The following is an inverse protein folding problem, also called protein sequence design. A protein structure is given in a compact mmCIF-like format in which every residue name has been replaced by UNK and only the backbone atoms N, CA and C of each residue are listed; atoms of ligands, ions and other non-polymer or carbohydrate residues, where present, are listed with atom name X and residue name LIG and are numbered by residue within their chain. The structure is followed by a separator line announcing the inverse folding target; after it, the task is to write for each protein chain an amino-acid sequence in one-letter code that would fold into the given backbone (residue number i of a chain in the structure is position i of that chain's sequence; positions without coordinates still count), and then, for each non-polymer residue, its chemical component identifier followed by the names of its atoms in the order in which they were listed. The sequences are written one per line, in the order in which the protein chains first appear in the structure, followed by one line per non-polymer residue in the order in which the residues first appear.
data_IF_989944078846
#
_entry.id   IF_989944078846
#
_cell.length_a   1.000
_cell.length_b   1.000
_cell.length_c   1.000
_cell.angle_alpha   90.00
_cell.angle_beta   90.00
_cell.angle_gamma   90.00
#
_symmetry.space_group_name_H-M   'P 1'
#
loop_
_entity.id
_entity.type
_entity.pdbx_description
1 polymer ?
#
# COMPACT_ATOMS: atom_id res chain seq x y z
N UNK A 1 28.71 -11.27 2.22
CA UNK A 1 28.00 -10.52 3.48
C UNK A 1 26.52 -10.23 3.77
N UNK A 2 25.84 -10.99 4.18
CA UNK A 2 24.20 -10.99 4.26
C UNK A 2 23.96 -9.95 5.14
N UNK A 3 23.09 -8.61 4.08
CA UNK A 3 21.89 -7.81 4.99
C UNK A 3 21.01 -7.66 4.91
N UNK A 4 19.83 -7.86 6.09
CA UNK A 4 18.13 -7.85 6.07
C UNK A 4 18.12 -6.52 6.03
N UNK A 5 17.07 -6.02 5.23
CA UNK A 5 16.03 -4.83 5.55
C UNK A 5 14.68 -4.98 5.92
N UNK A 6 14.30 -4.21 7.19
CA UNK A 6 13.24 -4.73 7.23
C UNK A 6 12.19 -3.27 7.05
N UNK A 7 11.27 -3.07 6.17
CA UNK A 7 10.13 -2.08 6.21
C UNK A 7 8.75 -2.50 7.30
N UNK A 8 8.61 -1.81 8.08
CA UNK A 8 7.64 -1.84 8.79
C UNK A 8 6.90 -0.27 8.67
N UNK A 9 5.54 -0.69 9.51
CA UNK A 9 4.50 0.20 8.98
C UNK A 9 3.88 0.69 10.85
N UNK A 10 3.85 1.54 11.26
CA UNK A 10 3.74 1.94 12.80
C UNK A 10 2.98 2.97 13.12
N UNK A 11 1.46 3.52 13.67
CA UNK A 11 1.40 4.76 14.13
C UNK A 11 2.13 5.32 15.20
N UNK A 12 2.49 4.69 15.85
CA UNK A 12 3.23 5.02 17.39
C UNK A 12 4.69 4.07 17.81
N UNK A 13 5.73 5.18 17.84
CA UNK A 13 7.14 4.15 18.39
C UNK A 13 7.47 5.32 19.20
N UNK A 14 7.67 4.95 20.72
CA UNK A 14 9.27 5.38 21.11
C UNK A 14 10.20 4.51 21.16
N UNK A 15 11.46 4.75 20.40
CA UNK A 15 12.41 3.29 20.08
C UNK A 15 12.95 2.82 21.70
N UNK A 16 13.30 1.36 21.29
CA UNK A 16 13.64 0.81 22.75
C UNK A 16 15.33 0.99 21.99
N UNK A 17 15.83 1.24 23.30
CA UNK A 17 17.64 2.40 22.66
C UNK A 17 18.20 0.80 22.38
N UNK A 18 17.85 -0.03 22.22
CA UNK A 18 19.13 -1.10 21.80
C UNK A 18 19.54 -1.33 20.08
N UNK A 19 18.85 -0.74 19.43
CA UNK A 19 18.03 -0.91 17.74
C UNK A 19 17.96 0.62 17.08
N UNK A 20 18.56 1.77 17.76
CA UNK A 20 18.32 3.27 17.46
C UNK A 20 19.38 3.33 16.47
N UNK A 21 20.08 2.56 16.10
CA UNK A 21 21.85 2.93 15.34
C UNK A 21 21.09 2.41 13.85
N UNK A 22 20.42 1.42 13.74
CA UNK A 22 19.81 0.69 12.56
C UNK A 22 18.29 1.11 12.06
N UNK A 23 17.18 2.31 12.79
CA UNK A 23 15.91 2.33 12.36
C UNK A 23 15.77 3.54 11.82
N UNK A 24 15.38 3.93 10.94
CA UNK A 24 15.19 4.99 9.96
C UNK A 24 14.02 5.24 9.95
N UNK A 25 13.33 6.59 9.88
CA UNK A 25 11.92 6.78 9.78
C UNK A 25 12.29 7.04 8.18
N UNK A 26 11.18 6.30 7.16
CA UNK A 26 10.96 6.41 6.14
C UNK A 26 9.90 7.92 5.87
N UNK A 27 8.19 8.28 6.93
CA UNK A 27 7.89 9.45 6.47
C UNK A 27 6.57 8.94 7.13
N UNK A 28 5.38 9.53 7.78
CA UNK A 28 4.70 9.24 8.33
C UNK A 28 4.47 7.83 9.29
N UNK A 29 4.05 6.58 9.65
CA UNK A 29 4.13 5.47 10.27
C UNK A 29 5.13 4.28 9.55
N UNK A 30 5.91 4.75 8.50
CA UNK A 30 6.91 4.20 8.07
C UNK A 30 8.15 3.87 8.54
N UNK A 31 8.90 2.96 8.80
CA UNK A 31 10.03 3.03 9.20
C UNK A 31 10.98 1.42 8.53
N UNK A 32 12.24 2.02 8.55
CA UNK A 32 12.89 0.66 8.04
C UNK A 32 14.40 0.64 9.08
N UNK A 33 14.18 -0.74 9.38
CA UNK A 33 15.30 -1.59 10.07
C UNK A 33 16.10 -2.25 9.51
N UNK A 34 17.61 -1.86 9.54
CA UNK A 34 18.54 -2.47 9.00
C UNK A 34 19.03 -3.24 9.76
N UNK A 35 19.34 -4.61 9.58
CA UNK A 35 19.68 -5.23 10.43
C UNK A 35 21.21 -6.36 10.05
N UNK A 36 22.27 -6.02 10.42
CA UNK A 36 23.73 -5.57 10.32
C UNK A 36 24.53 -7.04 10.19
N UNK A 37 25.35 -7.48 9.23
CA UNK A 37 25.93 -9.02 9.18
C UNK A 37 26.19 -9.54 10.47
N UNK A 38 26.45 -8.46 11.42
CA UNK A 38 27.00 -9.29 12.82
C UNK A 38 25.80 -9.65 13.28
N UNK A 39 24.43 -9.24 13.20
CA UNK A 39 23.34 -9.63 14.25
C UNK A 39 22.64 -10.75 13.44
N UNK A 40 23.18 -10.84 11.91
CA UNK A 40 22.22 -11.60 10.74
C UNK A 40 21.65 -12.95 11.95
N UNK A 41 22.70 -13.39 12.72
CA UNK A 41 22.08 -14.75 13.38
C UNK A 41 21.31 -14.74 14.37
N UNK A 42 20.93 -13.36 14.24
CA UNK A 42 19.53 -13.48 15.70
C UNK A 42 18.72 -12.85 15.14
N UNK A 43 18.28 -12.66 13.70
CA UNK A 43 17.52 -12.27 13.05
C UNK A 43 16.03 -12.37 13.45
N UNK A 44 15.63 -13.73 13.64
CA UNK A 44 14.22 -14.56 14.15
C UNK A 44 13.90 -13.51 15.14
N UNK A 45 15.20 -13.58 16.38
CA UNK A 45 14.68 -13.20 17.72
C UNK A 45 14.47 -11.57 17.25
N UNK A 46 15.27 -10.72 16.65
CA UNK A 46 14.82 -9.88 16.28
C UNK A 46 13.38 -9.32 16.15
N UNK A 47 13.19 -9.93 15.14
CA UNK A 47 11.52 -9.96 14.52
C UNK A 47 10.72 -10.37 15.37
N UNK A 48 10.44 -11.63 16.22
CA UNK A 48 10.03 -12.05 17.41
C UNK A 48 9.79 -10.57 18.40
N UNK A 49 11.17 -9.78 19.09
CA UNK A 49 10.94 -9.17 20.08
C UNK A 49 10.06 -8.05 19.34
N UNK A 50 10.31 -7.27 18.00
CA UNK A 50 9.32 -6.08 17.68
C UNK A 50 8.70 -6.87 17.44
N UNK A 51 7.63 -8.07 17.08
CA UNK A 51 6.47 -8.91 17.09
C UNK A 51 5.69 -8.45 18.55
N UNK A 52 6.62 -8.30 19.79
CA UNK A 52 6.40 -8.77 21.21
C UNK A 52 6.02 -7.37 21.28
N UNK A 53 6.65 -6.37 21.14
CA UNK A 53 6.40 -4.77 21.05
C UNK A 53 4.79 -4.84 21.11
N UNK A 54 4.72 -5.27 19.93
CA UNK A 54 3.00 -4.99 19.20
C UNK A 54 1.81 -5.81 20.05
N UNK A 55 2.27 -6.54 20.32
CA UNK A 55 1.00 -7.57 20.99
C UNK A 55 0.32 -7.01 22.81
N UNK A 56 1.33 -5.83 22.93
CA UNK A 56 0.78 -5.68 24.16
C UNK A 56 -0.19 -3.98 24.07
N UNK A 57 -0.48 -3.46 24.87
CA UNK A 57 -0.81 -2.25 24.54
C UNK A 57 -0.42 -1.46 24.97
N UNK A 58 -0.35 -0.29 24.34
CA UNK A 58 0.82 1.10 24.74
C UNK A 58 -0.70 1.76 25.76
N UNK A 59 0.17 2.38 27.00
CA UNK A 59 -0.61 2.79 27.96
C UNK A 59 0.03 4.71 27.50
N UNK A 60 -1.10 5.08 26.78
CA UNK A 60 -0.82 6.93 26.77
C UNK A 60 -2.09 7.81 27.22
N UNK A 61 -1.83 8.58 27.61
CA UNK A 61 -2.59 9.67 28.63
C UNK A 61 -3.63 9.39 29.29
N UNK A 62 -3.48 8.13 29.85
CA UNK A 62 -4.72 7.65 30.55
C UNK A 62 -6.09 6.51 29.89
N UNK A 63 -5.50 6.28 28.93
CA UNK A 63 -5.92 5.29 27.70
C UNK A 63 -4.95 4.21 27.66
N UNK A 64 -5.28 2.98 27.48
CA UNK A 64 -4.77 1.47 26.50
C UNK A 64 -4.90 1.92 24.87
N UNK A 65 -3.87 1.94 24.24
CA UNK A 65 -3.74 1.67 22.78
C UNK A 65 -3.33 0.47 21.99
N UNK A 66 -4.29 0.36 21.54
CA UNK A 66 -3.55 -1.31 20.74
C UNK A 66 -3.18 -0.64 19.23
N UNK A 67 -2.16 -0.78 19.29
CA UNK A 67 -1.11 -0.64 17.62
C UNK A 67 -1.30 -2.29 17.35
N UNK A 68 -1.06 -2.27 16.00
CA UNK A 68 -1.07 -3.42 14.93
C UNK A 68 0.31 -2.99 13.95
N UNK A 69 1.19 -4.00 13.94
CA UNK A 69 2.17 -3.75 12.90
C UNK A 69 2.34 -4.27 11.36
N UNK A 70 2.31 -4.26 10.54
CA UNK A 70 2.51 -5.15 9.17
C UNK A 70 4.21 -4.82 8.69
N UNK A 71 5.24 -6.14 8.42
CA UNK A 71 6.68 -6.42 8.42
C UNK A 71 6.87 -6.99 7.06
N UNK A 72 7.09 -5.90 6.26
CA UNK A 72 8.21 -6.34 5.24
C UNK A 72 9.51 -7.06 5.58
N UNK A 73 10.03 -8.00 4.94
CA UNK A 73 11.40 -8.31 4.85
C UNK A 73 12.28 -8.84 3.71
N UNK A 74 13.40 -8.13 3.79
CA UNK A 74 14.00 -8.33 2.04
C UNK A 74 15.66 -8.79 2.96
N UNK A 75 16.49 -9.68 1.52
CA UNK A 75 17.37 -9.89 2.49
C UNK A 75 18.81 -9.41 1.27
N UNK A 76 19.80 -8.64 1.60
CA UNK A 76 20.57 -8.43 0.48
C UNK A 76 21.91 -9.65 0.84
N UNK A 77 22.25 -10.48 -0.38
CA UNK A 77 22.34 -9.56 -1.73
C UNK A 77 20.94 -10.43 -2.53
N UNK A 78 20.40 -11.28 -1.76
CA UNK A 78 19.34 -12.41 -2.42
C UNK A 78 18.24 -11.61 -3.61
N UNK A 79 17.60 -10.49 -2.48
CA UNK A 79 16.87 -9.48 -3.37
C UNK A 79 16.90 -8.55 -4.03
N UNK A 80 18.28 -8.26 -4.13
CA UNK A 80 19.21 -6.77 -5.11
C UNK A 80 20.23 -6.02 -5.23
N UNK A 81 20.82 -5.48 -5.63
CA UNK A 81 22.18 -4.93 -5.54
C UNK A 81 22.14 -3.47 -4.81
N UNK A 82 20.43 -2.90 -5.35
CA UNK A 82 20.32 -1.34 -4.81
C UNK A 82 19.34 -1.08 -3.73
N UNK A 83 20.05 0.39 -2.80
CA UNK A 83 18.63 0.50 -1.78
C UNK A 83 17.55 0.52 -2.02
N UNK A 84 17.07 1.24 -3.06
CA UNK A 84 15.59 1.24 -3.97
C UNK A 84 15.30 0.34 -4.45
N UNK A 85 15.97 -0.87 -4.62
CA UNK A 85 15.76 -2.38 -5.14
C UNK A 85 14.93 -3.12 -3.85
N UNK A 86 16.03 -2.93 -2.64
CA UNK A 86 15.47 -3.35 -1.84
C UNK A 86 14.26 -3.13 -1.19
N UNK A 87 14.28 -1.34 -1.19
CA UNK A 87 13.16 -1.04 -0.38
C UNK A 87 12.05 -0.95 -0.88
N UNK A 88 11.71 -1.44 -2.60
CA UNK A 88 10.69 -1.01 -3.47
C UNK A 88 10.26 -3.21 -2.89
N UNK A 89 10.97 -3.72 -2.85
CA UNK A 89 10.65 -5.52 -2.44
C UNK A 89 10.44 -5.21 -1.06
N UNK A 90 11.15 -4.59 -0.19
CA UNK A 90 10.65 -4.72 1.16
C UNK A 90 9.35 -4.13 1.34
N UNK A 91 8.55 -3.53 0.38
CA UNK A 91 6.87 -2.63 0.65
C UNK A 91 5.99 -4.02 -0.33
N UNK A 92 6.87 -4.33 -0.87
CA UNK A 92 5.91 -5.88 -1.78
C UNK A 92 5.48 -6.62 -0.87
N UNK A 93 6.91 -7.20 0.25
CA UNK A 93 6.60 -7.93 0.96
C UNK A 93 5.39 -6.92 2.21
N UNK A 94 5.85 -5.98 2.62
CA UNK A 94 4.93 -5.08 4.02
C UNK A 94 3.39 -5.54 3.63
N UNK A 95 3.77 -5.22 1.98
CA UNK A 95 1.86 -5.27 1.94
C UNK A 95 1.39 -6.69 0.75
N UNK A 96 2.28 -7.07 1.29
CA UNK A 96 1.32 -9.24 1.27
C UNK A 96 0.86 -9.07 2.27
N UNK A 97 2.01 -9.03 3.50
CA UNK A 97 1.57 -8.20 5.33
C UNK A 97 -0.30 -8.26 5.44
N UNK A 98 -0.24 -7.12 4.72
CA UNK A 98 -1.10 -6.18 4.90
C UNK A 98 -2.47 -6.59 4.30
N UNK A 99 -2.09 -7.17 3.09
CA UNK A 99 -3.09 -7.90 2.22
C UNK A 99 -3.95 -9.45 3.14
N UNK A 100 -3.11 -10.22 3.64
CA UNK A 100 -3.46 -10.75 4.07
C UNK A 100 -4.04 -11.20 5.54
N UNK A 101 -4.01 -10.11 5.80
CA UNK A 101 -5.44 -9.55 7.03
C UNK A 101 -3.84 -9.04 8.06
N UNK A 102 -3.26 -8.00 7.47
CA UNK A 102 -2.32 -7.19 8.67
C UNK A 102 -2.07 -7.96 10.13
N UNK A 103 -1.47 -7.33 10.54
CA UNK A 103 -0.58 -7.67 11.88
C UNK A 103 0.01 -8.90 11.97
N UNK A 104 0.78 -8.97 10.57
CA UNK A 104 2.18 -10.04 10.75
C UNK A 104 3.30 -9.25 9.62
N UNK A 105 4.19 -10.63 9.51
CA UNK A 105 5.91 -10.89 8.66
C UNK A 105 5.57 -11.08 7.48
N UNK A 106 5.58 -10.25 6.45
CA UNK A 106 6.13 -11.31 4.73
C UNK A 106 7.40 -11.11 4.93
N UNK A 107 8.11 -11.98 4.00
CA UNK A 107 9.30 -12.19 3.48
C UNK A 107 9.22 -12.16 1.96
N UNK A 108 9.64 -10.75 1.38
CA UNK A 108 10.06 -11.01 0.00
C UNK A 108 10.62 -12.35 -0.57
N UNK A 109 9.83 -13.27 -1.78
CA UNK A 109 10.31 -13.95 -3.04
C UNK A 109 10.21 -13.71 -3.99
N UNK A 110 10.93 -13.97 -4.95
CA UNK A 110 10.47 -14.16 -6.36
C UNK A 110 9.24 -14.58 -6.91
N UNK A 111 8.21 -13.86 -7.46
CA UNK A 111 6.96 -14.56 -8.10
C UNK A 111 5.61 -13.26 -6.90
N UNK A 112 6.24 -12.82 -5.54
CA UNK A 112 5.41 -11.89 -5.34
C UNK A 112 5.51 -10.78 -5.96
N UNK A 113 5.99 -10.55 -6.94
CA UNK A 113 6.33 -9.16 -7.45
C UNK A 113 4.97 -8.56 -8.36
N UNK A 114 4.33 -9.76 -9.22
CA UNK A 114 3.55 -9.15 -10.32
C UNK A 114 2.25 -8.27 -10.03
N UNK A 115 1.72 -8.79 -8.98
CA UNK A 115 0.54 -8.77 -8.37
C UNK A 115 0.48 -7.14 -7.46
N UNK A 116 1.49 -7.40 -6.59
CA UNK A 116 1.78 -6.81 -5.33
C UNK A 116 2.72 -5.54 -6.17
N UNK A 117 3.39 -5.67 -6.89
CA UNK A 117 4.11 -4.49 -7.57
C UNK A 117 3.64 -3.49 -8.31
N UNK A 118 2.28 -4.10 -9.16
CA UNK A 118 1.55 -3.28 -9.73
C UNK A 118 0.58 -2.32 -9.08
N UNK A 119 0.36 -3.15 -7.89
CA UNK A 119 -0.97 -2.11 -6.89
C UNK A 119 -0.25 -1.37 -6.24
N UNK A 120 1.31 -1.69 -5.78
CA UNK A 120 1.87 -0.06 -5.23
C UNK A 120 1.83 1.03 -6.20
N UNK A 121 2.36 0.72 -7.34
CA UNK A 121 2.41 1.29 -8.77
C UNK A 121 1.51 1.84 -8.97
N UNK A 122 -0.18 1.35 -9.11
CA UNK A 122 -1.54 1.85 -9.17
C UNK A 122 -2.17 2.80 -7.80
N UNK A 123 -1.27 2.38 -6.89
CA UNK A 123 -1.55 3.10 -5.54
C UNK A 123 -0.92 4.44 -5.32
N UNK A 124 -0.27 4.30 -5.68
CA UNK A 124 1.10 6.02 -6.48
C UNK A 124 0.31 6.48 -7.22
N UNK A 125 0.12 5.59 -8.37
CA UNK A 125 0.09 7.01 -9.40
C UNK A 125 -1.25 7.24 -9.44
N UNK A 126 -2.47 6.45 -8.22
CA UNK A 126 -3.90 7.35 -8.21
C UNK A 126 -3.54 8.35 -7.39
N UNK A 127 -2.55 8.14 -5.89
CA UNK A 127 -2.79 9.80 -5.47
C UNK A 127 -2.28 10.91 -6.03
N UNK A 128 -0.87 10.58 -7.21
CA UNK A 128 -0.44 11.58 -7.71
C UNK A 128 -1.23 12.12 -8.72
N UNK A 129 -2.38 11.52 -9.22
CA UNK A 129 -3.26 11.85 -10.31
C UNK A 129 -4.47 12.45 -9.66
N UNK A 130 -4.59 11.64 -8.66
CA UNK A 130 -6.22 12.89 -7.61
C UNK A 130 -5.51 14.42 -7.08
N UNK A 131 -4.54 14.27 -6.96
CA UNK A 131 -3.75 15.42 -6.47
C UNK A 131 -3.18 16.67 -7.72
N UNK A 132 -2.75 16.41 -8.61
CA UNK A 132 -2.41 16.53 -10.39
C UNK A 132 -3.86 16.73 -10.98
N UNK A 133 -5.38 16.73 -10.16
CA UNK A 133 -6.30 17.49 -10.31
C UNK A 133 -7.04 16.36 -11.78
N UNK A 134 -7.14 15.49 -11.30
CA UNK A 134 -7.59 14.32 -12.00
C UNK A 134 -7.76 13.97 -13.37
N UNK A 135 -6.48 14.80 -14.15
CA UNK A 135 -6.38 14.26 -15.80
C UNK A 135 -6.21 13.35 -16.56
N UNK A 136 -5.91 12.37 -15.52
CA UNK A 136 -6.56 10.79 -15.90
C UNK A 136 -7.58 10.25 -15.67
N UNK A 137 -8.25 11.17 -15.10
CA UNK A 137 -9.29 10.11 -15.11
C UNK A 137 -10.62 11.04 -16.40
N UNK A 138 -11.49 9.79 -17.02
CA UNK A 138 -12.39 10.39 -17.80
C UNK A 138 -13.32 10.20 -17.38
N UNK A 139 -14.91 10.76 -17.99
CA UNK A 139 -16.34 10.13 -17.59
C UNK A 139 -16.97 9.71 -18.97
N UNK A 140 -17.37 8.25 -19.14
CA UNK A 140 -17.91 7.56 -20.43
C UNK A 140 -18.99 7.29 -19.99
N UNK A 141 -20.43 7.82 -20.83
CA UNK A 141 -21.81 7.64 -20.94
C UNK A 141 -22.22 6.81 -21.39
N UNK A 142 -23.12 5.54 -20.26
CA UNK A 142 -23.45 4.36 -21.36
C UNK A 142 -25.22 4.87 -21.43
N UNK A 143 -25.77 4.82 -22.73
CA UNK A 143 -27.11 5.33 -22.62
C UNK A 143 -28.19 4.23 -21.99
N UNK A 144 -28.70 4.80 -21.25
CA UNK A 144 -29.86 3.66 -20.79
C UNK A 144 -31.48 3.95 -21.50
N UNK A 145 -31.79 2.74 -22.25
CA UNK A 145 -32.89 2.43 -23.48
C UNK A 145 -33.79 2.33 -22.94
N UNK A 146 -35.17 2.92 -23.13
CA UNK A 146 -36.06 2.47 -22.36
C UNK A 146 -36.72 2.04 -24.16
N UNK A 147 -37.46 0.33 -23.88
CA UNK A 147 -38.17 -0.12 -24.76
C UNK A 147 -39.48 -0.51 -24.79
N UNK A 148 -40.01 -0.01 -23.87
CA UNK A 148 -41.20 0.06 -23.92
C UNK A 148 -42.63 0.78 -24.48
N UNK A 149 -43.08 0.24 -25.35
CA UNK A 149 -44.00 0.87 -26.19
C UNK A 149 -43.37 0.92 -27.67
N UNK A 150 -42.71 -0.07 -27.97
CA UNK A 150 -42.19 -0.55 -29.88
C UNK A 150 -41.24 0.60 -30.13
N UNK A 151 -40.43 1.36 -29.77
CA UNK A 151 -39.48 2.46 -29.81
C UNK A 151 -38.29 2.64 -28.77
N UNK A 152 -37.41 2.13 -29.50
CA UNK A 152 -36.15 2.59 -28.41
C UNK A 152 -35.90 4.21 -28.65
N UNK A 153 -35.90 4.44 -26.90
CA UNK A 153 -35.79 6.14 -26.50
C UNK A 153 -34.51 5.88 -26.04
N UNK A 154 -34.00 6.86 -25.84
CA UNK A 154 -32.51 6.90 -24.76
C UNK A 154 -33.76 8.09 -23.45
N UNK A 155 -33.74 7.09 -22.45
CA UNK A 155 -34.10 7.45 -21.36
C UNK A 155 -33.43 8.06 -20.30
N UNK A 156 -32.19 8.15 -20.60
CA UNK A 156 -31.15 8.67 -19.14
C UNK A 156 -29.32 8.03 -20.09
N UNK A 157 -28.64 8.38 -19.23
CA UNK A 157 -27.54 7.73 -19.26
C UNK A 157 -26.57 7.42 -18.10
N UNK A 158 -25.82 6.12 -17.73
CA UNK A 158 -24.89 5.96 -16.50
C UNK A 158 -23.58 6.29 -16.83
N UNK A 159 -22.54 7.31 -16.16
CA UNK A 159 -21.92 7.85 -16.02
C UNK A 159 -20.47 7.12 -15.17
N UNK A 160 -19.94 6.75 -16.19
CA UNK A 160 -19.11 5.29 -15.64
C UNK A 160 -17.43 5.85 -16.16
N UNK A 161 -16.78 5.89 -14.77
CA UNK A 161 -15.39 6.47 -14.62
C UNK A 161 -14.32 5.31 -15.34
N UNK A 162 -13.24 5.87 -15.81
CA UNK A 162 -12.23 5.28 -16.73
C UNK A 162 -11.53 6.29 -15.75
N UNK A 163 -9.77 5.21 -16.09
CA UNK A 163 -8.37 5.82 -15.70
C UNK A 163 -7.28 5.72 -16.75
N UNK A 164 -6.84 6.40 -17.60
CA UNK A 164 -6.09 6.28 -18.13
C UNK A 164 -4.82 6.36 -17.70
N UNK A 165 -4.18 5.64 -16.56
CA UNK A 165 -3.17 6.37 -15.78
C UNK A 165 -1.61 6.21 -17.20
N UNK A 166 -1.14 7.43 -17.63
CA UNK A 166 0.29 7.97 -18.02
C UNK A 166 1.60 6.95 -18.17
N UNK A 167 1.61 6.12 -16.91
CA UNK A 167 2.50 5.42 -16.43
C UNK A 167 1.92 3.83 -16.89
N UNK A 168 0.63 3.65 -16.41
CA UNK A 168 0.28 2.09 -15.96
C UNK A 168 -0.42 1.72 -17.33
N UNK A 169 -1.16 2.99 -17.89
CA UNK A 169 -2.20 2.85 -19.20
C UNK A 169 -3.30 2.61 -18.66
N UNK A 170 -4.15 1.87 -19.62
CA UNK A 170 -6.10 1.58 -18.75
C UNK A 170 -5.95 0.71 -17.95
N UNK A 171 -6.73 1.34 -16.72
CA UNK A 171 -6.73 0.21 -15.49
C UNK A 171 -8.11 -0.01 -15.26
N UNK A 172 -8.69 -0.60 -15.36
CA UNK A 172 -10.08 -1.46 -14.92
C UNK A 172 -10.57 -0.81 -13.41
N UNK A 173 -11.94 -0.45 -13.39
CA UNK A 173 -12.36 0.12 -12.70
C UNK A 173 -12.76 -1.09 -11.41
N UNK A 174 -13.21 -2.00 -12.00
CA UNK A 174 -12.78 -3.39 -10.78
C UNK A 174 -11.64 -3.52 -10.40
N UNK A 175 -10.32 -2.84 -10.88
CA UNK A 175 -9.29 -2.87 -10.43
C UNK A 175 -8.91 -1.87 -9.47
N UNK A 176 -9.21 -0.47 -9.80
CA UNK A 176 -8.90 0.52 -9.02
C UNK A 176 -9.94 1.18 -8.66
N UNK A 177 -11.12 0.67 -8.12
CA UNK A 177 -12.13 1.36 -7.57
C UNK A 177 -12.23 0.54 -6.00
N UNK A 178 -11.38 -0.91 -5.79
CA UNK A 178 -10.95 -1.23 -4.52
C UNK A 178 -10.01 -0.67 -3.98
N UNK A 179 -8.90 -0.08 -4.67
CA UNK A 179 -7.68 0.24 -4.48
C UNK A 179 -7.96 1.61 -4.12
N UNK A 180 -9.11 2.75 -4.58
CA UNK A 180 -9.40 3.69 -4.17
C UNK A 180 -10.65 4.16 -2.75
N UNK A 181 -11.45 3.29 -2.52
CA UNK A 181 -11.85 2.67 -0.91
C UNK A 181 -10.63 2.72 -0.42
N UNK A 182 -9.59 1.37 -0.46
CA UNK A 182 -8.64 1.38 0.72
C UNK A 182 -7.80 2.70 0.73
N UNK A 183 -7.86 3.47 -0.03
CA UNK A 183 -6.96 4.75 0.41
C UNK A 183 -7.86 5.45 0.74
N UNK A 184 -9.18 5.48 0.62
CA UNK A 184 -10.11 7.07 1.17
C UNK A 184 -10.03 7.92 -0.16
N UNK A 185 -9.84 7.44 -1.54
CA UNK A 185 -9.99 8.07 -2.53
C UNK A 185 -10.88 7.71 -3.00
N UNK A 186 -11.77 7.69 -2.93
CA UNK A 186 -13.30 7.19 -3.48
C UNK A 186 -14.02 8.36 -3.65
N UNK A 187 -14.40 9.14 -2.10
CA UNK A 187 -14.98 10.13 -2.18
C UNK A 187 -14.81 11.37 -2.60
N UNK A 188 -12.82 11.83 -3.10
CA UNK A 188 -12.57 12.60 -3.83
C UNK A 188 -12.81 12.56 -5.37
N UNK A 189 -12.75 11.44 -5.89
CA UNK A 189 -13.01 10.73 -7.38
C UNK A 189 -14.11 10.69 -7.55
N UNK A 190 -15.43 10.30 -6.60
CA UNK A 190 -17.13 10.32 -6.86
C UNK A 190 -17.41 11.77 -7.09
N UNK A 191 -16.59 12.99 -6.14
CA UNK A 191 -16.96 13.82 -6.24
C UNK A 191 -16.55 14.41 -8.00
N UNK A 192 -15.42 14.29 -8.11
CA UNK A 192 -14.43 14.68 -9.55
C UNK A 192 -16.11 14.31 -10.74
N UNK A 193 -16.20 13.14 -10.73
CA UNK A 193 -17.16 12.70 -11.74
C UNK A 193 -18.48 13.14 -11.14
N UNK A 194 -19.27 13.28 -10.10
CA UNK A 194 -20.28 14.02 -10.18
C UNK A 194 -20.27 15.57 -10.81
N UNK A 195 -18.99 16.21 -11.04
CA UNK A 195 -18.98 17.97 -11.81
C UNK A 195 -18.88 17.16 -12.93
N UNK A 196 -18.05 16.26 -13.32
CA UNK A 196 -18.07 16.12 -14.87
C UNK A 196 -19.44 15.90 -15.76
N UNK A 197 -20.17 15.48 -14.75
CA UNK A 197 -21.65 14.11 -15.39
C UNK A 197 -22.52 15.45 -15.41
#
# INVERSE_FOLDING_TARGET
VRRCAVKIHFPCIKTDQRHREYLYRMGGDEFVIVIPPDSYSRFENIVEDIKKIFSKPWFLKDADYYCTMSMGIVTFPDAGDSVADLIKKADIAMYEAKKTGKNRVATYREGIDSVSGRRLDMEKNMRDATVEGYREFEVYYQPIIDSQGGRDVCAGAEALIRWNSAKLGFISPAEFIPLAEYLGLINPIGNYVLTEA
#
